data_IF_539970757379
#
_entry.id   IF_539970757379
#
_cell.length_a   1.000
_cell.length_b   1.000
_cell.length_c   1.000
_cell.angle_alpha   90.00
_cell.angle_beta   90.00
_cell.angle_gamma   90.00
#
_symmetry.space_group_name_H-M   'P 1'
#
loop_
_entity.id
_entity.type
_entity.pdbx_description
1 polymer ?
#
# COMPACT_ATOMS: atom_id res chain seq x y z
N UNK A 1 21.79 -28.46 -3.16
CA UNK A 1 21.71 -27.10 -3.57
C UNK A 1 22.88 -26.08 -3.54
N UNK A 2 23.47 -26.58 -2.40
CA UNK A 2 24.72 -25.74 -2.29
C UNK A 2 25.97 -25.59 -3.54
N UNK A 3 25.79 -27.37 -3.75
CA UNK A 3 27.03 -27.80 -5.05
C UNK A 3 26.41 -27.55 -6.24
N UNK A 4 25.34 -26.96 -6.52
CA UNK A 4 24.78 -26.09 -7.79
C UNK A 4 24.67 -24.76 -7.88
N UNK A 5 24.52 -24.31 -7.26
CA UNK A 5 25.20 -22.88 -6.46
C UNK A 5 26.21 -22.27 -7.23
N UNK A 6 27.47 -23.16 -6.83
CA UNK A 6 28.69 -22.90 -6.46
C UNK A 6 28.97 -23.43 -7.86
N UNK A 7 28.90 -24.35 -8.41
CA UNK A 7 28.50 -24.56 -10.24
C UNK A 7 28.42 -23.61 -11.03
N UNK A 8 27.43 -22.72 -11.00
CA UNK A 8 26.63 -21.87 -11.59
C UNK A 8 27.64 -20.33 -10.81
N UNK A 9 28.21 -20.59 -10.08
CA UNK A 9 28.84 -19.26 -9.91
C UNK A 9 30.13 -19.55 -10.42
N UNK A 10 30.79 -20.66 -10.27
CA UNK A 10 32.16 -20.71 -10.90
C UNK A 10 31.82 -20.35 -12.57
N UNK A 11 30.99 -20.54 -13.29
CA UNK A 11 30.77 -20.26 -14.35
C UNK A 11 30.30 -18.91 -14.87
N UNK A 12 29.25 -18.59 -14.20
CA UNK A 12 28.71 -17.33 -14.59
C UNK A 12 28.78 -16.18 -13.51
N UNK A 13 29.39 -16.21 -12.30
CA UNK A 13 29.68 -15.49 -11.33
C UNK A 13 28.53 -15.21 -10.82
N UNK A 14 28.45 -14.81 -9.30
CA UNK A 14 27.88 -14.65 -8.37
C UNK A 14 26.93 -13.09 -8.91
N UNK A 15 25.47 -13.70 -8.63
CA UNK A 15 24.15 -12.79 -9.34
C UNK A 15 24.35 -11.77 -8.00
N UNK A 16 24.67 -10.36 -8.69
CA UNK A 16 24.30 -9.37 -7.73
C UNK A 16 22.71 -8.12 -8.58
N UNK A 17 22.04 -8.63 -7.54
CA UNK A 17 20.65 -7.38 -8.10
C UNK A 17 21.18 -6.44 -7.97
N UNK A 18 21.50 -6.14 -9.17
CA UNK A 18 20.94 -3.89 -8.76
C UNK A 18 19.72 -3.91 -8.48
N UNK A 19 19.87 -3.14 -6.96
CA UNK A 19 18.44 -2.38 -7.29
C UNK A 19 18.80 -1.30 -7.61
N UNK A 20 17.60 -1.23 -8.88
CA UNK A 20 17.38 -0.12 -9.64
C UNK A 20 15.91 0.37 -9.06
N UNK A 21 16.16 1.30 -8.19
CA UNK A 21 14.81 2.12 -7.45
C UNK A 21 14.74 3.06 -9.13
N UNK A 22 13.68 2.45 -9.73
CA UNK A 22 12.76 3.20 -10.84
C UNK A 22 12.15 4.32 -9.89
N UNK A 23 12.07 5.50 -10.00
CA UNK A 23 11.53 6.46 -9.92
C UNK A 23 10.78 7.47 -10.46
N UNK A 24 9.63 8.25 -10.54
CA UNK A 24 9.27 8.90 -11.35
C UNK A 24 8.58 8.18 -12.67
N UNK A 25 8.83 6.67 -12.99
CA UNK A 25 8.08 6.18 -14.30
C UNK A 25 6.52 6.53 -14.43
N UNK A 26 4.95 6.96 -13.37
CA UNK A 26 3.66 7.42 -13.41
C UNK A 26 4.08 8.64 -13.62
N UNK A 27 4.88 9.55 -12.87
CA UNK A 27 5.20 10.98 -12.94
C UNK A 27 5.41 11.72 -14.34
N UNK A 28 5.97 10.90 -15.32
CA UNK A 28 6.21 11.10 -16.58
C UNK A 28 5.13 10.24 -17.93
N UNK A 29 4.74 10.13 -17.21
CA UNK A 29 3.33 9.11 -17.88
C UNK A 29 2.18 10.11 -17.59
N UNK A 30 1.69 10.91 -16.55
CA UNK A 30 0.93 11.24 -15.79
C UNK A 30 1.16 13.46 -16.22
N UNK A 31 2.18 13.46 -16.52
CA UNK A 31 2.78 14.98 -15.87
C UNK A 31 1.63 15.78 -17.50
N UNK A 32 0.77 16.50 -16.78
CA UNK A 32 0.61 16.90 -17.12
C UNK A 32 -1.27 16.54 -17.42
N UNK A 33 -1.21 15.77 -16.30
CA UNK A 33 -2.61 15.43 -16.52
C UNK A 33 -3.41 16.05 -15.58
N UNK A 34 -4.95 16.57 -15.34
CA UNK A 34 -5.39 18.00 -14.08
C UNK A 34 -5.08 16.92 -12.74
N UNK A 35 -6.34 15.17 -13.10
CA UNK A 35 -6.26 14.70 -11.81
C UNK A 35 -4.63 14.79 -11.17
N UNK A 36 -3.42 14.93 -12.51
CA UNK A 36 -2.24 14.15 -10.96
C UNK A 36 -1.77 15.60 -10.89
N UNK A 37 -2.00 16.71 -11.35
CA UNK A 37 -1.79 17.95 -10.74
C UNK A 37 -2.71 18.46 -9.38
N UNK A 38 -3.87 18.04 -9.00
CA UNK A 38 -4.58 18.02 -8.21
C UNK A 38 -4.34 16.95 -7.13
N UNK A 39 -3.56 16.26 -7.24
CA UNK A 39 -2.88 15.40 -6.18
C UNK A 39 -1.69 16.10 -5.52
N UNK A 40 -0.63 16.44 -6.36
CA UNK A 40 0.41 17.30 -6.53
C UNK A 40 -0.14 18.46 -5.20
N UNK A 41 -1.09 19.27 -5.42
CA UNK A 41 -1.76 19.70 -5.07
C UNK A 41 -2.19 19.97 -3.50
N UNK A 42 -2.91 18.76 -3.24
CA UNK A 42 -3.32 18.42 -2.13
C UNK A 42 -2.25 17.83 -1.25
N UNK A 43 -1.35 17.34 -1.46
CA UNK A 43 -0.17 16.80 -1.05
C UNK A 43 0.21 17.93 0.11
N UNK A 44 1.00 19.21 -1.43
CA UNK A 44 1.08 20.62 -0.66
C UNK A 44 0.62 21.34 0.46
N UNK A 45 -0.59 21.04 0.37
CA UNK A 45 -1.72 21.62 1.49
C UNK A 45 -1.51 21.09 2.56
N UNK A 46 -1.44 19.27 2.39
CA UNK A 46 -1.37 18.02 3.68
C UNK A 46 0.22 18.28 4.63
N UNK A 47 1.03 18.93 3.57
CA UNK A 47 2.34 19.57 4.35
C UNK A 47 2.24 20.18 4.74
N UNK A 48 1.46 21.19 4.46
CA UNK A 48 1.54 22.81 5.08
C UNK A 48 0.79 22.67 6.57
N UNK A 49 0.03 22.08 6.56
CA UNK A 49 -1.35 22.00 7.84
C UNK A 49 -0.66 21.12 8.45
N UNK A 50 -0.38 19.50 8.27
CA UNK A 50 0.64 18.61 9.42
C UNK A 50 1.86 18.87 9.27
N UNK A 51 2.61 19.74 8.69
CA UNK A 51 4.10 20.04 8.94
C UNK A 51 4.78 18.49 7.81
N UNK A 52 4.18 17.19 7.65
CA UNK A 52 4.64 16.11 7.41
C UNK A 52 3.70 15.58 5.62
N UNK A 53 4.50 15.06 4.95
CA UNK A 53 3.75 14.31 3.89
C UNK A 53 2.79 13.25 4.71
N UNK A 54 1.93 12.86 4.04
CA UNK A 54 0.83 12.01 4.10
C UNK A 54 1.30 10.43 4.37
N UNK A 55 1.66 9.63 4.86
CA UNK A 55 2.50 8.22 5.00
C UNK A 55 1.27 7.17 4.65
N UNK A 56 1.78 6.41 4.12
CA UNK A 56 1.15 5.21 3.86
C UNK A 56 2.02 3.73 4.05
N UNK A 57 1.43 3.04 4.86
CA UNK A 57 1.72 1.51 5.00
C UNK A 57 1.00 0.91 4.01
N UNK A 58 1.69 0.07 3.17
CA UNK A 58 1.12 -0.65 2.12
C UNK A 58 1.16 -2.01 2.59
N UNK A 59 0.20 -2.72 3.25
CA UNK A 59 0.41 -4.23 3.68
C UNK A 59 -0.06 -5.64 2.82
N UNK A 60 -0.08 -6.63 3.58
CA UNK A 60 -0.31 -7.42 2.72
C UNK A 60 -0.60 -8.32 4.04
N UNK A 61 -1.59 -8.91 4.32
CA UNK A 61 -2.22 -9.98 5.04
C UNK A 61 -2.32 -11.88 4.91
N UNK A 62 -2.04 -12.48 6.05
CA UNK A 62 -2.51 -14.06 5.84
C UNK A 62 -1.21 -14.52 4.66
N UNK A 63 -2.16 -15.39 4.04
CA UNK A 63 -1.17 -16.33 3.15
C UNK A 63 -1.24 -16.20 1.78
N UNK A 64 -1.13 -14.54 1.53
CA UNK A 64 -1.11 -13.70 0.95
C UNK A 64 0.12 -13.31 -0.02
N UNK A 65 0.52 -14.09 -1.03
CA UNK A 65 1.91 -14.23 -1.66
C UNK A 65 1.95 -12.97 -3.36
N UNK A 66 0.72 -12.74 -3.55
CA UNK A 66 0.28 -11.38 -5.32
C UNK A 66 1.29 -10.19 -4.60
N UNK A 67 2.08 -10.21 -4.65
CA UNK A 67 3.24 -8.64 -4.35
C UNK A 67 3.09 -7.85 -5.17
N UNK A 68 2.98 -8.12 -6.56
CA UNK A 68 3.30 -7.41 -8.03
C UNK A 68 2.16 -6.11 -7.73
N UNK A 69 1.19 -5.94 -7.14
CA UNK A 69 -0.10 -4.76 -7.12
C UNK A 69 0.30 -4.14 -5.77
N UNK A 70 0.74 -4.52 -4.77
CA UNK A 70 1.10 -3.66 -3.80
C UNK A 70 2.46 -3.09 -4.34
N UNK A 71 3.74 -3.37 -4.86
CA UNK A 71 4.74 -3.25 -5.59
C UNK A 71 4.14 -1.98 -6.45
N UNK A 72 3.35 -2.11 -6.98
CA UNK A 72 2.87 -1.02 -8.37
C UNK A 72 2.10 0.17 -7.58
N UNK A 73 1.31 -0.31 -6.93
CA UNK A 73 0.64 0.78 -5.99
C UNK A 73 1.43 1.57 -5.04
N UNK A 74 2.32 1.16 -4.63
CA UNK A 74 3.38 1.70 -3.57
C UNK A 74 4.48 2.61 -4.49
N UNK A 75 4.83 2.52 -5.45
CA UNK A 75 5.49 3.06 -6.44
C UNK A 75 4.71 4.59 -7.36
N UNK A 76 3.48 3.77 -7.54
CA UNK A 76 2.68 5.46 -7.99
C UNK A 76 2.36 6.29 -7.21
N UNK A 77 1.79 5.78 -5.82
CA UNK A 77 2.03 6.43 -4.76
C UNK A 77 3.19 7.14 -4.22
N UNK A 78 4.49 6.82 -3.89
CA UNK A 78 5.45 7.38 -3.74
C UNK A 78 5.92 8.51 -4.85
N UNK A 79 5.46 8.25 -6.24
CA UNK A 79 5.66 9.36 -7.57
C UNK A 79 4.78 10.26 -7.30
N UNK A 80 3.70 9.88 -6.61
CA UNK A 80 2.18 11.32 -6.54
C UNK A 80 2.86 11.95 -5.32
N UNK A 81 4.03 11.83 -4.02
CA UNK A 81 4.25 12.40 -3.11
C UNK A 81 3.71 11.91 -1.83
N UNK A 82 3.41 10.74 -1.86
CA UNK A 82 3.32 10.20 -0.23
C UNK A 82 4.66 9.70 -0.12
N UNK A 83 4.54 9.67 1.35
CA UNK A 83 5.61 8.67 1.57
C UNK A 83 5.32 7.23 1.88
N UNK A 84 5.94 6.35 1.20
CA UNK A 84 5.59 4.98 1.38
C UNK A 84 6.64 4.15 1.90
N UNK A 85 5.76 3.27 2.99
CA UNK A 85 5.97 2.14 3.73
C UNK A 85 5.63 0.69 3.21
N UNK A 86 6.49 -0.39 2.52
CA UNK A 86 6.24 -1.46 2.13
C UNK A 86 6.03 -2.53 3.28
N UNK A 87 5.36 -3.14 3.85
CA UNK A 87 5.21 -4.25 4.86
C UNK A 87 6.00 -5.33 3.93
N UNK A 88 5.80 -6.37 5.04
CA UNK A 88 6.21 -7.83 4.55
C UNK A 88 5.44 -8.81 3.84
N UNK A 89 5.26 -9.30 3.24
CA UNK A 89 4.62 -11.00 2.87
C UNK A 89 4.17 -11.60 4.32
N UNK A 90 3.04 -12.24 4.09
CA UNK A 90 2.48 -13.29 5.49
C UNK A 90 2.11 -12.24 6.33
N UNK A 91 2.27 -11.11 6.80
CA UNK A 91 2.02 -10.39 8.12
C UNK A 91 0.45 -10.45 8.79
N UNK A 92 0.43 -10.93 9.73
CA UNK A 92 -0.44 -10.53 10.66
C UNK A 92 -1.40 -9.51 11.20
N UNK A 93 -2.50 -9.66 10.69
CA UNK A 93 -3.51 -8.10 11.43
C UNK A 93 -2.79 -7.31 12.63
N UNK A 94 -2.55 -8.23 14.02
CA UNK A 94 -1.65 -7.80 14.64
C UNK A 94 -0.68 -6.93 14.38
N UNK A 95 0.17 -7.80 13.58
CA UNK A 95 1.65 -7.06 13.24
C UNK A 95 1.24 -5.92 12.20
N UNK A 96 0.56 -6.08 11.04
CA UNK A 96 0.64 -5.12 10.28
C UNK A 96 -0.03 -3.69 10.94
N UNK A 97 -1.15 -3.36 12.44
CA UNK A 97 -1.39 -2.92 12.65
C UNK A 97 -0.06 -2.27 13.83
N UNK A 98 0.61 -3.13 14.11
CA UNK A 98 2.30 -2.60 15.02
C UNK A 98 2.68 -1.79 14.17
N UNK A 99 3.05 -2.38 12.81
CA UNK A 99 3.89 -1.28 12.14
C UNK A 99 3.73 -0.11 11.63
N UNK A 100 2.34 -0.23 11.52
CA UNK A 100 1.42 0.91 10.96
C UNK A 100 1.80 1.91 12.20
N UNK A 101 1.55 1.63 13.52
CA UNK A 101 1.75 2.34 14.75
C UNK A 101 3.08 3.10 14.46
N UNK A 102 4.07 1.92 14.40
CA UNK A 102 5.73 2.51 14.60
C UNK A 102 6.08 3.66 13.59
N UNK A 103 5.47 2.73 12.29
CA UNK A 103 5.93 4.08 11.50
C UNK A 103 4.84 5.27 11.48
N UNK A 104 4.26 5.33 12.26
CA UNK A 104 3.57 6.81 12.57
C UNK A 104 2.59 7.15 11.24
N UNK A 105 2.06 5.94 10.94
CA UNK A 105 1.36 6.31 9.18
C UNK A 105 -0.09 7.09 9.39
N UNK A 106 -0.18 7.76 8.67
CA UNK A 106 -1.96 8.20 8.07
C UNK A 106 -2.86 7.23 7.80
N UNK A 107 -2.30 6.27 7.13
CA UNK A 107 -3.15 5.52 5.74
C UNK A 107 -2.65 3.99 5.63
N UNK A 108 -2.99 2.91 6.30
CA UNK A 108 -2.92 1.48 6.09
C UNK A 108 -3.37 0.76 4.85
N UNK A 109 -2.74 0.53 4.08
CA UNK A 109 -3.59 0.29 2.30
C UNK A 109 -3.21 -1.56 2.39
N UNK A 110 -4.63 -2.14 2.55
CA UNK A 110 -4.16 -3.76 2.55
C UNK A 110 -4.36 -3.67 1.28
N UNK A 111 -3.60 -4.50 0.59
CA UNK A 111 -3.47 -5.00 -0.50
C UNK A 111 -3.93 -6.64 -0.86
N UNK A 112 -5.28 -7.03 -1.57
CA UNK A 112 -5.47 -9.07 -0.90
C UNK A 112 -5.75 -9.22 -2.54
N UNK A 113 -5.41 -10.34 -2.48
CA UNK A 113 -6.07 -11.28 -3.83
C UNK A 113 -6.03 -12.57 -3.66
N UNK A 114 -6.28 -13.37 -2.26
CA UNK A 114 -6.50 -14.45 -1.97
C UNK A 114 -8.03 -14.42 -0.76
N UNK A 115 -8.76 -13.66 -1.15
CA UNK A 115 -10.10 -13.79 -0.37
C UNK A 115 -10.41 -13.48 0.91
N UNK A 116 -9.13 -13.09 1.68
CA UNK A 116 -9.30 -13.42 3.17
C UNK A 116 -9.62 -11.91 3.52
N UNK A 117 -10.11 -10.68 2.71
CA UNK A 117 -10.53 -9.45 3.27
C UNK A 117 -11.56 -9.20 4.23
N UNK A 118 -12.46 -10.83 4.36
CA UNK A 118 -13.79 -10.71 5.03
C UNK A 118 -13.29 -11.13 6.77
N UNK A 119 -12.25 -11.91 6.53
CA UNK A 119 -11.86 -11.93 8.15
C UNK A 119 -10.84 -11.25 8.57
N UNK A 120 -9.92 -10.69 7.55
CA UNK A 120 -8.33 -10.36 7.87
C UNK A 120 -8.07 -8.89 8.17
N UNK A 121 -9.41 -7.83 7.56
CA UNK A 121 -9.49 -6.78 7.57
C UNK A 121 -10.26 -6.33 8.67
N UNK A 122 -11.17 -7.05 9.18
CA UNK A 122 -11.62 -6.85 10.55
C UNK A 122 -10.82 -6.61 11.76
N UNK A 123 -10.18 -7.71 12.15
CA UNK A 123 -9.23 -8.43 12.99
C UNK A 123 -8.31 -7.38 12.39
N UNK A 124 -7.47 -6.80 11.46
CA UNK A 124 -6.76 -5.64 11.81
C UNK A 124 -6.95 -4.42 11.89
N UNK A 125 -8.61 -3.97 11.86
CA UNK A 125 -9.26 -2.74 12.38
C UNK A 125 -9.47 -2.65 13.87
N UNK A 126 -9.89 -4.01 14.33
CA UNK A 126 -9.81 -4.82 16.15
C UNK A 126 -8.56 -3.84 16.46
N UNK A 127 -7.61 -4.97 16.06
CA UNK A 127 -6.17 -4.82 16.08
C UNK A 127 -5.87 -2.98 16.20
N UNK A 128 -5.88 -2.13 15.48
CA UNK A 128 -5.76 -0.73 15.91
C UNK A 128 -6.94 -0.07 16.91
N UNK A 129 -8.31 -0.60 16.95
CA UNK A 129 -8.55 -0.53 18.02
C UNK A 129 -8.07 -0.21 19.14
N UNK A 130 -7.79 -1.64 19.52
CA UNK A 130 -7.23 -2.33 20.91
C UNK A 130 -5.60 -1.33 21.23
N UNK A 131 -5.35 -0.73 20.45
CA UNK A 131 -4.04 0.08 20.52
C UNK A 131 -4.34 1.47 20.17
N UNK A 132 -5.67 1.84 20.34
CA UNK A 132 -6.05 3.39 19.91
C UNK A 132 -5.47 3.96 19.19
N UNK A 133 -5.26 3.45 18.19
CA UNK A 133 -4.91 3.70 16.49
C UNK A 133 -6.07 4.30 16.03
N UNK A 134 -7.11 4.17 15.99
CA UNK A 134 -8.71 4.65 15.29
C UNK A 134 -8.39 5.92 14.26
N UNK A 135 -7.51 6.60 14.28
CA UNK A 135 -7.23 7.49 13.66
C UNK A 135 -5.73 7.18 12.20
N UNK A 136 -5.40 6.25 12.66
CA UNK A 136 -4.99 5.27 11.10
C UNK A 136 -5.99 5.08 9.82
N UNK A 137 -6.27 5.75 8.72
CA UNK A 137 -7.27 5.41 7.68
C UNK A 137 -7.18 3.99 7.27
N UNK A 138 -7.71 2.97 7.33
CA UNK A 138 -7.72 1.78 6.56
C UNK A 138 -8.34 1.72 5.04
N UNK A 139 -7.75 1.46 4.43
CA UNK A 139 -8.31 1.22 2.81
C UNK A 139 -7.73 0.22 2.43
N UNK A 140 -8.83 -0.63 1.57
CA UNK A 140 -8.52 -2.30 0.97
C UNK A 140 -8.38 -1.96 -0.26
N UNK A 141 -7.31 -2.32 -1.34
CA UNK A 141 -7.66 -2.55 -2.81
C UNK A 141 -7.05 -4.12 -3.35
N UNK A 142 -7.47 -4.48 -4.59
CA UNK A 142 -7.28 -5.64 -5.05
C UNK A 142 -8.27 -6.31 -5.64
N UNK A 143 -8.70 -7.87 -5.37
CA UNK A 143 -9.40 -8.21 -6.24
C UNK A 143 -10.84 -8.73 -5.08
N UNK A 144 -11.26 -7.45 -4.93
CA UNK A 144 -12.44 -7.86 -4.01
C UNK A 144 -14.09 -7.70 -4.76
N UNK A 145 -14.95 -8.29 -4.45
CA UNK A 145 -16.10 -8.35 -4.65
C UNK A 145 -16.86 -7.28 -4.66
N UNK A 146 -17.53 -7.07 -5.77
CA UNK A 146 -18.50 -5.33 -5.58
C UNK A 146 -19.36 -5.56 -4.09
N UNK A 147 -19.66 -7.05 -3.95
CA UNK A 147 -21.12 -7.58 -2.94
C UNK A 147 -20.58 -7.11 -1.51
N UNK A 148 -19.49 -7.00 -1.47
CA UNK A 148 -18.34 -7.61 -0.19
C UNK A 148 -17.63 -5.71 0.22
N UNK A 149 -17.76 -4.91 -0.34
CA UNK A 149 -17.75 -3.51 -0.38
C UNK A 149 -18.69 -3.42 1.01
N UNK A 150 -20.03 -3.10 0.74
CA UNK A 150 -20.83 -2.61 1.91
C UNK A 150 -20.55 -2.91 3.15
N UNK A 151 -19.70 -4.47 3.42
CA UNK A 151 -19.81 -5.12 4.64
C UNK A 151 -18.46 -4.48 5.01
N UNK A 152 -17.25 -4.02 3.94
CA UNK A 152 -15.94 -4.26 4.76
C UNK A 152 -15.78 -2.35 4.83
N UNK A 153 -16.65 -1.55 4.39
CA UNK A 153 -17.18 0.35 5.07
C UNK A 153 -18.27 -0.20 5.89
N UNK A 154 -19.00 -0.66 6.17
CA UNK A 154 -19.54 -1.19 7.64
C UNK A 154 -18.64 -1.36 8.80
N UNK A 155 -17.67 -1.73 8.56
CA UNK A 155 -16.44 -2.48 9.54
C UNK A 155 -15.65 -1.27 9.76
N UNK A 156 -15.24 -0.15 8.88
CA UNK A 156 -14.61 0.91 9.27
C UNK A 156 -13.60 1.08 8.12
N UNK A 157 -13.31 0.92 6.77
CA UNK A 157 -12.69 0.77 5.51
C UNK A 157 -13.48 1.83 5.05
N UNK A 158 -12.48 3.02 5.06
CA UNK A 158 -12.59 4.21 4.35
C UNK A 158 -12.69 4.34 2.59
N UNK A 159 -12.02 3.37 2.66
CA UNK A 159 -12.14 3.17 0.96
C UNK A 159 -11.92 1.92 0.04
N UNK A 160 -12.74 1.29 -0.63
CA UNK A 160 -12.33 -0.05 -1.74
C UNK A 160 -11.65 0.50 -2.93
N UNK A 161 -10.54 -0.08 -3.21
CA UNK A 161 -10.23 0.18 -4.74
C UNK A 161 -9.84 -1.12 -5.43
N UNK A 162 -10.83 -1.33 -6.73
CA UNK A 162 -11.08 -2.63 -7.21
C UNK A 162 -9.45 -2.39 -8.57
N UNK A 163 -9.71 -3.56 -9.80
CA UNK A 163 -8.72 -3.40 -10.30
C UNK A 163 -8.98 -2.58 -11.85
N UNK A 164 -8.36 -2.00 -12.03
CA UNK A 164 -8.63 -1.26 -12.80
C UNK A 164 -8.86 0.68 -12.41
N UNK A 165 -8.93 0.56 -11.17
CA UNK A 165 -9.28 1.91 -10.66
C UNK A 165 -7.84 2.87 -11.52
N UNK A 166 -8.21 4.15 -11.36
CA UNK A 166 -6.81 4.99 -11.71
C UNK A 166 -6.45 5.11 -10.48
N UNK A 167 -5.07 5.75 -10.57
CA UNK A 167 -4.33 5.64 -9.41
C UNK A 167 -4.37 7.11 -9.09
N UNK A 168 -4.15 8.13 -9.64
CA UNK A 168 -4.39 9.71 -9.18
C UNK A 168 -5.99 9.86 -8.84
N UNK A 169 -7.10 9.54 -9.29
CA UNK A 169 -8.49 9.28 -8.43
C UNK A 169 -8.22 8.89 -7.45
N UNK A 170 -7.55 7.65 -6.96
CA UNK A 170 -7.55 6.68 -5.60
C UNK A 170 -6.86 7.51 -4.91
N UNK A 171 -5.76 8.14 -4.68
CA UNK A 171 -4.85 9.07 -4.09
C UNK A 171 -5.89 10.24 -3.67
N UNK A 172 -6.48 11.00 -4.59
CA UNK A 172 -7.53 12.24 -4.41
C UNK A 172 -8.66 11.77 -3.38
N UNK A 173 -8.91 10.37 -3.43
CA UNK A 173 -10.14 9.58 -2.42
C UNK A 173 -9.58 9.55 -1.30
N UNK A 174 -8.51 9.19 -1.21
CA UNK A 174 -7.66 8.60 -0.09
C UNK A 174 -7.20 10.42 0.93
N UNK A 175 -7.29 11.12 0.21
CA UNK A 175 -6.64 12.19 0.81
C UNK A 175 -8.16 13.33 0.89
N UNK A 176 -9.39 12.94 0.76
CA UNK A 176 -10.52 13.69 0.85
C UNK A 176 -11.11 12.92 2.64
N UNK A 177 -10.94 11.58 2.26
CA UNK A 177 -10.94 11.35 4.05
C UNK A 177 -10.52 11.60 4.82
#
# INVERSE_FOLDING_TARGET
VGEISEAMENVFGRHQAVSQSISGVYRKEYEGEDEFMDVEKQIEQFLKTNGRRPRILVAKLGQDGHDRGAKVIATAFADLGFDVDIGPLFQTPEEAAKQAIENDVHILGVSTQAAAHKTLVPMLIDSLKEENAENILVVCGGIIPDNDIPELESMGVGAVFGPGTNISKAALKVLDL
#
